data_IF_984174915437
#
_entry.id   IF_984174915437
#
_cell.length_a   1.000
_cell.length_b   1.000
_cell.length_c   1.000
_cell.angle_alpha   90.00
_cell.angle_beta   90.00
_cell.angle_gamma   90.00
#
_symmetry.space_group_name_H-M   'P 1'
#
loop_
_entity.id
_entity.type
_entity.pdbx_description
1 polymer ?
#
# COMPACT_ATOMS: atom_id res chain seq x y z
N UNK A 1 -35.15 -21.89 45.14
CA UNK A 1 -34.15 -22.27 43.24
C UNK A 1 -34.35 -21.32 42.46
N UNK A 2 -35.60 -21.36 42.62
CA UNK A 2 -36.22 -20.13 41.19
C UNK A 2 -35.88 -18.34 41.15
N UNK A 3 -35.39 -17.82 42.30
CA UNK A 3 -35.43 -16.46 42.89
C UNK A 3 -33.82 -15.85 42.24
N UNK A 4 -32.74 -17.46 42.39
CA UNK A 4 -31.06 -17.05 42.35
C UNK A 4 -31.02 -17.18 41.30
N UNK A 5 -31.77 -17.78 40.45
CA UNK A 5 -31.28 -17.87 39.06
C UNK A 5 -31.61 -16.66 37.97
N UNK A 6 -33.09 -15.73 38.30
CA UNK A 6 -33.35 -14.45 37.86
C UNK A 6 -32.06 -13.14 37.87
N UNK A 7 -31.82 -13.55 38.82
CA UNK A 7 -30.50 -12.38 39.71
C UNK A 7 -29.41 -12.72 38.74
N UNK A 8 -29.04 -13.91 38.81
CA UNK A 8 -27.33 -14.33 37.96
C UNK A 8 -27.73 -13.57 36.41
N UNK A 9 -28.97 -13.44 36.11
CA UNK A 9 -29.17 -13.68 34.30
C UNK A 9 -29.31 -11.83 34.32
N UNK A 10 -29.89 -11.16 35.32
CA UNK A 10 -29.81 -9.91 35.25
C UNK A 10 -28.36 -8.97 35.50
N UNK A 11 -27.32 -9.88 36.25
CA UNK A 11 -26.05 -9.22 35.96
C UNK A 11 -24.95 -9.53 35.45
N UNK A 12 -25.47 -10.80 34.53
CA UNK A 12 -24.36 -10.68 33.10
C UNK A 12 -24.82 -9.97 32.53
N UNK A 13 -26.32 -9.75 31.93
CA UNK A 13 -27.10 -8.60 30.78
C UNK A 13 -26.78 -6.96 31.28
N UNK A 14 -26.56 -7.02 32.08
CA UNK A 14 -25.88 -5.56 32.36
C UNK A 14 -24.43 -5.42 32.42
N UNK A 15 -23.80 -6.60 32.74
CA UNK A 15 -22.01 -6.25 32.33
C UNK A 15 -21.36 -6.50 31.16
N UNK A 16 -22.40 -6.91 29.84
CA UNK A 16 -22.62 -6.63 28.48
C UNK A 16 -23.04 -5.45 27.45
N UNK A 17 -23.64 -5.02 28.54
CA UNK A 17 -24.18 -3.48 28.31
C UNK A 17 -22.77 -2.45 28.51
N UNK A 18 -22.16 -2.71 29.22
CA UNK A 18 -21.34 -1.40 29.68
C UNK A 18 -20.05 -1.91 28.55
N UNK A 19 -19.93 -2.69 27.94
CA UNK A 19 -18.49 -2.92 26.95
C UNK A 19 -18.53 -2.28 25.46
N UNK A 20 -20.05 -1.89 25.21
CA UNK A 20 -20.16 -1.10 23.98
C UNK A 20 -20.31 0.25 24.17
N UNK A 21 -20.27 1.12 25.18
CA UNK A 21 -19.90 2.43 25.40
C UNK A 21 -19.10 3.20 25.35
N UNK A 22 -18.00 2.39 25.64
CA UNK A 22 -16.58 2.88 25.67
C UNK A 22 -15.85 3.13 24.44
N UNK A 23 -16.52 3.39 23.28
CA UNK A 23 -15.86 3.50 21.87
C UNK A 23 -16.50 4.28 21.35
N UNK A 24 -17.90 5.35 21.62
CA UNK A 24 -18.50 6.16 20.92
C UNK A 24 -17.29 8.12 21.39
N UNK A 25 -17.11 8.06 20.02
CA UNK A 25 -16.20 9.64 20.38
C UNK A 25 -14.85 9.37 19.98
N UNK A 26 -14.26 8.31 20.41
CA UNK A 26 -12.81 8.51 19.77
C UNK A 26 -12.43 8.48 18.88
N UNK A 27 -11.07 9.28 19.08
CA UNK A 27 -10.27 9.53 17.70
C UNK A 27 -9.02 8.66 17.15
N UNK A 28 -9.46 7.96 15.92
CA UNK A 28 -8.48 7.04 15.59
C UNK A 28 -7.67 7.62 14.76
N UNK A 29 -6.20 8.01 15.33
CA UNK A 29 -5.06 8.36 14.28
C UNK A 29 -4.52 7.85 13.60
N UNK A 30 -4.22 7.78 12.13
CA UNK A 30 -4.25 7.53 10.80
C UNK A 30 -2.73 8.29 10.80
N UNK A 31 -1.43 7.74 10.27
CA UNK A 31 -0.17 8.47 10.01
C UNK A 31 0.02 8.00 8.37
N UNK A 32 -0.24 9.38 7.90
CA UNK A 32 -0.15 8.95 6.19
C UNK A 32 1.40 9.59 5.44
N UNK A 33 1.96 8.70 5.15
CA UNK A 33 3.38 8.55 4.96
C UNK A 33 3.48 8.71 3.85
N UNK A 34 3.61 9.39 2.50
CA UNK A 34 3.72 9.27 1.49
C UNK A 34 4.59 10.38 1.08
N UNK A 35 4.95 10.66 -0.74
CA UNK A 35 5.93 12.32 -0.49
C UNK A 35 5.36 13.45 -0.78
N UNK A 36 5.36 14.66 -0.17
CA UNK A 36 4.74 15.89 0.26
C UNK A 36 5.45 16.92 -0.35
N UNK A 37 6.88 16.20 -0.98
CA UNK A 37 8.04 17.26 -1.40
C UNK A 37 8.60 16.21 -2.73
N UNK A 38 9.81 17.23 -3.16
CA UNK A 38 10.12 16.72 -4.71
C UNK A 38 9.08 16.11 -5.91
N UNK A 39 9.61 15.57 -6.68
CA UNK A 39 9.23 14.85 -7.50
C UNK A 39 7.92 13.99 -7.92
N UNK A 40 7.30 13.58 -6.77
CA UNK A 40 6.28 13.50 -6.67
C UNK A 40 5.12 13.59 -5.55
N UNK A 41 5.69 15.14 -5.21
CA UNK A 41 4.67 16.07 -4.13
C UNK A 41 3.55 15.84 -4.97
N UNK A 42 3.20 16.60 -5.98
CA UNK A 42 2.07 16.44 -6.60
C UNK A 42 0.75 15.61 -6.56
N UNK A 43 1.21 13.96 -6.62
CA UNK A 43 0.60 12.82 -6.96
C UNK A 43 0.65 12.59 -5.05
N UNK A 44 1.18 12.84 -4.14
CA UNK A 44 1.40 12.76 -2.61
C UNK A 44 0.20 13.77 -2.51
N UNK A 45 0.29 14.72 -2.77
CA UNK A 45 -0.67 16.10 -2.20
C UNK A 45 -1.84 15.66 -2.87
N UNK A 46 -2.68 14.75 -4.11
CA UNK A 46 -3.83 14.87 -4.16
C UNK A 46 -4.05 13.36 -3.38
N UNK A 47 -3.07 12.62 -3.75
CA UNK A 47 -3.83 11.24 -2.65
C UNK A 47 -3.90 11.43 -0.87
N UNK A 48 -3.24 12.51 0.04
CA UNK A 48 -3.44 12.99 0.86
C UNK A 48 -5.24 13.74 1.16
N UNK A 49 -4.93 14.69 0.24
CA UNK A 49 -6.38 15.44 0.17
C UNK A 49 -7.58 13.94 -0.09
N UNK A 50 -7.35 12.99 -0.76
CA UNK A 50 -8.52 11.63 -0.61
C UNK A 50 -8.41 11.08 0.31
N UNK A 51 -7.14 10.94 1.16
CA UNK A 51 -7.68 10.37 2.39
C UNK A 51 -8.01 11.64 3.41
N UNK A 52 -7.59 12.55 3.73
CA UNK A 52 -8.41 13.69 4.46
C UNK A 52 -9.72 13.90 4.33
N UNK A 53 -10.17 14.09 2.96
CA UNK A 53 -11.82 13.91 2.76
C UNK A 53 -12.51 12.80 3.15
N UNK A 54 -12.05 11.48 2.60
CA UNK A 54 -12.84 10.71 3.10
C UNK A 54 -12.65 10.02 4.65
N UNK A 55 -11.64 10.53 5.60
CA UNK A 55 -11.68 10.56 6.91
C UNK A 55 -12.78 11.14 7.57
N UNK A 56 -12.75 12.36 7.28
CA UNK A 56 -14.19 13.64 7.28
C UNK A 56 -15.52 12.87 7.31
N UNK A 57 -15.51 12.13 6.13
CA UNK A 57 -16.86 12.01 5.05
C UNK A 57 -17.08 10.16 6.45
N UNK A 58 -16.30 9.17 6.76
CA UNK A 58 -16.39 8.28 7.53
C UNK A 58 -16.65 8.32 9.13
N UNK A 59 -16.24 10.00 9.31
CA UNK A 59 -16.22 10.60 10.90
C UNK A 59 -17.17 10.70 11.08
N UNK A 60 -18.39 11.11 9.94
CA UNK A 60 -20.01 11.40 10.33
C UNK A 60 -20.74 10.13 11.05
N UNK A 61 -20.60 9.13 9.87
CA UNK A 61 -21.36 8.57 10.28
C UNK A 61 -20.62 7.02 10.00
N UNK A 62 -20.29 5.99 10.87
CA UNK A 62 -19.41 4.72 10.66
C UNK A 62 -19.83 3.83 11.60
N UNK A 63 -20.04 2.65 11.50
CA UNK A 63 -20.79 1.66 12.71
C UNK A 63 -20.30 1.59 14.13
N UNK A 64 -18.55 2.14 14.29
CA UNK A 64 -17.69 2.10 15.31
C UNK A 64 -18.18 3.22 16.30
N UNK A 65 -18.48 4.25 15.68
CA UNK A 65 -19.41 5.64 16.10
C UNK A 65 -17.23 6.65 16.63
N UNK A 66 -16.46 6.23 15.93
CA UNK A 66 -14.93 6.99 15.79
C UNK A 66 -15.04 8.13 15.09
N UNK A 67 -14.14 8.80 15.13
CA UNK A 67 -13.65 9.99 14.03
C UNK A 67 -12.73 9.29 13.82
N UNK A 68 -11.61 10.15 12.63
CA UNK A 68 -10.52 9.44 11.70
C UNK A 68 -9.49 10.65 11.57
N UNK A 69 -8.19 10.45 12.23
CA UNK A 69 -7.76 11.97 11.95
C UNK A 69 -6.59 11.64 10.88
N UNK A 70 -6.08 12.17 9.54
CA UNK A 70 -4.95 11.88 9.35
C UNK A 70 -4.03 12.75 9.48
N UNK A 71 -2.80 11.99 9.52
CA UNK A 71 -1.60 12.83 9.88
C UNK A 71 -0.60 12.58 8.82
N UNK A 72 -0.64 13.45 8.22
CA UNK A 72 0.68 13.38 6.73
C UNK A 72 1.60 14.13 7.28
N UNK A 73 2.73 13.04 6.92
CA UNK A 73 4.13 13.05 7.16
C UNK A 73 4.72 13.16 6.21
N UNK A 74 5.78 14.03 5.64
CA UNK A 74 6.34 13.76 4.33
C UNK A 74 7.52 12.82 4.36
N UNK A 75 7.90 11.42 3.42
CA UNK A 75 8.75 10.67 3.74
C UNK A 75 9.73 10.92 2.89
N UNK A 76 9.56 11.85 1.88
CA UNK A 76 10.41 12.17 0.43
C UNK A 76 10.96 10.76 -0.54
N UNK A 77 9.90 9.87 -0.35
CA UNK A 77 9.81 8.90 -0.86
C UNK A 77 11.46 7.80 -0.96
N UNK A 78 12.09 8.34 0.35
CA UNK A 78 13.38 7.91 1.02
C UNK A 78 12.62 7.00 2.03
N UNK A 79 13.49 5.77 2.12
CA UNK A 79 13.49 4.45 3.05
C UNK A 79 14.11 5.05 4.45
N UNK A 80 14.78 6.21 4.31
CA UNK A 80 15.54 6.56 5.49
C UNK A 80 14.99 7.81 6.15
N UNK A 81 14.10 8.38 5.42
CA UNK A 81 13.15 9.41 5.95
C UNK A 81 11.65 9.19 6.24
N UNK A 82 11.34 7.77 5.62
CA UNK A 82 9.89 7.13 5.70
C UNK A 82 10.21 6.08 7.37
N UNK A 83 11.52 5.97 7.52
CA UNK A 83 11.56 5.50 9.22
C UNK A 83 11.57 6.69 10.17
N UNK A 84 12.19 7.74 9.98
CA UNK A 84 12.16 8.89 10.22
C UNK A 84 10.86 9.58 10.81
N UNK A 85 9.65 9.26 9.79
CA UNK A 85 8.43 9.82 9.53
C UNK A 85 7.51 9.07 11.14
N UNK A 86 8.20 7.20 10.50
CA UNK A 86 7.36 6.75 10.65
C UNK A 86 7.13 6.77 12.71
N UNK A 87 8.65 6.89 13.11
CA UNK A 87 9.13 6.89 14.39
C UNK A 87 8.37 8.45 14.82
N UNK A 88 8.51 9.27 14.34
CA UNK A 88 7.24 10.72 14.80
C UNK A 88 6.05 10.32 15.01
N UNK A 89 5.30 9.81 13.96
CA UNK A 89 3.84 8.92 14.09
C UNK A 89 3.72 7.91 15.25
N UNK A 90 4.57 7.09 15.51
CA UNK A 90 4.69 6.32 16.88
C UNK A 90 4.80 6.99 17.87
N UNK A 91 5.60 7.92 18.16
CA UNK A 91 5.86 9.21 19.25
C UNK A 91 4.61 9.93 19.51
N UNK A 92 3.54 10.39 18.66
CA UNK A 92 2.41 11.03 18.79
C UNK A 92 1.19 9.91 18.80
N UNK A 93 1.76 8.61 19.19
CA UNK A 93 0.47 7.58 19.69
C UNK A 93 -0.24 6.71 18.58
N UNK A 94 0.28 6.93 17.40
CA UNK A 94 -0.34 6.64 16.42
C UNK A 94 -0.45 4.77 16.33
N UNK A 95 -1.35 4.75 15.56
CA UNK A 95 -1.40 2.68 15.79
C UNK A 95 -1.51 2.49 14.27
N UNK A 96 -2.13 3.46 13.60
CA UNK A 96 -2.00 3.05 11.92
C UNK A 96 -1.78 3.70 11.21
N UNK A 97 -0.79 3.03 10.30
CA UNK A 97 -0.05 3.90 9.34
C UNK A 97 -0.67 2.86 8.05
N UNK A 98 -0.18 4.49 6.85
CA UNK A 98 -0.93 4.15 5.69
C UNK A 98 0.24 4.53 4.84
N UNK A 99 0.57 3.94 3.57
CA UNK A 99 1.85 4.07 2.86
C UNK A 99 1.58 3.85 1.70
N UNK A 100 1.71 4.35 0.53
CA UNK A 100 1.30 3.49 -1.11
C UNK A 100 2.20 3.63 -1.57
N UNK A 101 3.51 5.22 -1.96
CA UNK A 101 4.21 5.47 -3.10
C UNK A 101 5.47 4.52 -3.02
N UNK A 102 6.10 3.42 -3.51
CA UNK A 102 7.50 3.15 -3.50
C UNK A 102 7.54 1.92 -2.58
N UNK A 103 8.14 0.90 -3.49
CA UNK A 103 8.10 -0.54 -2.32
C UNK A 103 9.64 -0.37 -1.21
N UNK A 104 10.78 0.37 -1.37
CA UNK A 104 11.45 0.62 -0.58
C UNK A 104 11.01 1.22 0.54
N UNK A 105 10.30 2.33 0.43
CA UNK A 105 9.67 2.98 1.78
C UNK A 105 8.92 1.66 2.17
N UNK A 106 7.79 1.32 1.50
CA UNK A 106 7.55 0.22 2.45
C UNK A 106 7.93 -1.19 3.04
N UNK A 107 8.70 -0.88 2.38
CA UNK A 107 10.08 -2.45 2.83
C UNK A 107 10.64 -1.74 4.45
N UNK A 108 10.54 -0.77 4.36
CA UNK A 108 11.34 0.07 5.87
C UNK A 108 10.31 0.59 6.63
N UNK A 109 9.12 0.15 6.34
CA UNK A 109 8.40 0.07 7.50
C UNK A 109 7.83 -0.94 7.87
N UNK A 110 7.76 -2.24 7.53
CA UNK A 110 7.29 -3.44 7.60
C UNK A 110 8.63 -3.60 8.56
N UNK A 111 9.91 -3.40 8.53
CA UNK A 111 11.37 -4.20 8.67
C UNK A 111 11.27 -2.88 10.41
N UNK A 112 10.55 -2.11 10.09
CA UNK A 112 10.44 -1.08 11.79
C UNK A 112 9.70 -1.43 12.27
N UNK A 113 8.40 -1.79 12.00
CA UNK A 113 7.48 -2.19 12.80
C UNK A 113 7.40 -3.95 13.51
N UNK A 114 8.05 -4.37 12.28
CA UNK A 114 8.79 -5.79 12.68
C UNK A 114 9.18 -5.71 14.46
N UNK A 115 9.89 -5.08 14.66
CA UNK A 115 11.01 -4.78 15.58
C UNK A 115 10.08 -3.76 16.73
N UNK A 116 9.09 -2.93 16.18
CA UNK A 116 8.44 -2.35 17.18
C UNK A 116 7.73 -3.28 18.15
N UNK A 117 6.93 -3.47 17.24
CA UNK A 117 5.84 -4.93 18.01
C UNK A 117 5.81 -5.53 18.31
N UNK A 118 7.44 -6.54 18.30
CA UNK A 118 7.65 -7.81 19.21
C UNK A 118 8.02 -6.76 20.40
N UNK A 119 8.68 -5.78 20.62
CA UNK A 119 9.08 -5.07 21.83
C UNK A 119 8.14 -4.50 22.81
N UNK A 120 6.86 -3.92 21.58
CA UNK A 120 5.71 -2.91 22.54
C UNK A 120 4.35 -3.65 22.54
N UNK A 121 4.30 -5.00 23.31
CA UNK A 121 3.15 -5.69 23.65
C UNK A 121 1.88 -5.00 24.22
N UNK A 122 0.60 -4.71 23.41
CA UNK A 122 -0.62 -4.13 23.58
C UNK A 122 -0.33 -2.39 22.72
N UNK A 123 0.96 -2.19 22.42
CA UNK A 123 1.09 -1.14 21.44
C UNK A 123 1.60 -1.18 19.66
N UNK A 124 0.97 -2.62 19.43
CA UNK A 124 1.54 -2.55 18.20
C UNK A 124 0.88 -1.82 17.17
N UNK A 125 1.32 -1.42 16.58
CA UNK A 125 1.22 -0.39 15.10
C UNK A 125 0.44 -1.50 13.81
N UNK A 126 -0.16 -1.50 13.05
CA UNK A 126 -0.80 -1.81 11.71
C UNK A 126 -0.25 -0.75 10.66
N UNK A 127 0.56 -1.61 9.84
CA UNK A 127 0.40 -0.97 8.20
C UNK A 127 -0.36 -1.40 7.27
N UNK A 128 -0.99 -0.31 6.47
CA UNK A 128 -2.13 -0.86 5.55
C UNK A 128 -1.33 0.45 4.17
N UNK A 129 -0.96 -0.50 3.03
CA UNK A 129 -0.31 -0.43 1.97
C UNK A 129 -1.46 -0.22 0.78
N UNK A 130 -1.25 1.05 0.51
CA UNK A 130 -2.75 1.04 -0.41
C UNK A 130 -2.33 1.30 -1.85
N UNK A 131 -0.66 0.86 -2.03
CA UNK A 131 -0.39 0.84 -3.41
C UNK A 131 1.36 0.37 -3.99
N UNK A 132 1.64 0.23 -2.82
CA UNK A 132 3.37 -0.38 -2.86
C UNK A 132 2.95 -1.95 -3.42
N UNK A 133 3.92 -2.24 -4.73
CA UNK A 133 2.86 -3.44 -5.12
C UNK A 133 4.30 -4.37 -5.60
N UNK A 134 5.05 -4.27 -4.78
CA UNK A 134 6.18 -5.59 -4.38
C UNK A 134 5.77 -6.58 -4.33
N UNK A 135 5.33 -8.10 -5.14
CA UNK A 135 5.16 -9.12 -4.66
C UNK A 135 5.75 -9.54 -3.38
N UNK A 136 7.11 -9.60 -3.17
CA UNK A 136 7.78 -10.05 -1.78
C UNK A 136 7.57 -9.43 -0.72
N UNK A 137 7.02 -7.94 -0.45
CA UNK A 137 6.03 -7.86 0.42
C UNK A 137 4.99 -8.66 1.41
N UNK A 138 4.30 -9.63 0.30
CA UNK A 138 3.38 -10.32 0.65
C UNK A 138 3.69 -11.58 1.17
N UNK A 139 4.83 -12.02 0.20
CA UNK A 139 5.51 -13.70 -0.27
C UNK A 139 6.64 -13.90 0.55
N UNK A 140 8.01 -13.66 0.07
CA UNK A 140 9.22 -13.44 0.85
C UNK A 140 9.21 -12.78 2.17
N UNK A 141 8.76 -11.62 2.16
CA UNK A 141 8.69 -10.56 2.94
C UNK A 141 7.89 -10.21 4.00
N UNK A 142 6.53 -10.95 3.94
CA UNK A 142 5.52 -10.98 4.63
C UNK A 142 5.83 -10.69 6.03
N UNK A 143 4.85 -9.86 6.46
CA UNK A 143 4.98 -9.61 7.77
C UNK A 143 3.14 -9.99 8.28
N UNK A 144 2.85 -10.38 9.58
CA UNK A 144 1.82 -10.17 10.19
C UNK A 144 1.31 -8.85 10.30
N UNK A 145 1.87 -7.35 10.41
CA UNK A 145 1.42 -6.35 10.67
C UNK A 145 1.36 -5.80 9.28
N UNK A 146 1.44 -6.32 7.86
CA UNK A 146 1.43 -5.36 6.91
C UNK A 146 0.24 -5.84 6.20
N UNK A 147 -0.93 -5.01 5.42
CA UNK A 147 -1.93 -5.76 4.67
C UNK A 147 -1.89 -4.11 3.53
N UNK A 148 -2.01 -5.15 2.22
CA UNK A 148 -1.70 -4.72 1.34
C UNK A 148 -3.56 -4.99 0.64
N UNK A 149 -3.70 -3.32 -0.21
CA UNK A 149 -5.25 -3.24 -0.36
C UNK A 149 -5.25 -3.26 -2.23
N UNK A 150 -3.36 -3.33 -2.75
CA UNK A 150 -3.40 -3.43 -4.48
C UNK A 150 -3.18 -4.61 -4.85
N UNK A 151 -3.11 -4.97 -5.96
CA UNK A 151 -3.03 -6.24 -6.41
C UNK A 151 -0.82 -5.98 -6.88
N UNK A 152 -0.74 -6.82 -6.68
CA UNK A 152 0.85 -6.65 -7.19
C UNK A 152 1.14 -6.86 -8.34
N UNK A 153 2.48 -6.65 -8.75
CA UNK A 153 3.18 -6.62 -9.95
C UNK A 153 2.63 -7.81 -10.63
N UNK A 154 2.93 -8.66 -10.24
CA UNK A 154 2.65 -10.43 -10.82
C UNK A 154 1.29 -10.69 -11.40
N UNK A 155 0.19 -10.17 -10.38
CA UNK A 155 -1.17 -10.07 -10.35
C UNK A 155 -1.35 -9.11 -11.79
N UNK A 156 -1.06 -8.29 -11.74
CA UNK A 156 -1.43 -7.18 -12.91
C UNK A 156 -0.80 -7.39 -14.11
N UNK A 157 0.29 -7.87 -14.27
CA UNK A 157 1.17 -8.46 -15.23
C UNK A 157 0.31 -9.71 -15.66
N UNK A 158 -0.07 -11.03 -14.85
CA UNK A 158 -1.11 -11.90 -14.95
C UNK A 158 -2.14 -11.51 -15.86
N UNK A 159 -2.53 -10.24 -15.39
CA UNK A 159 -4.10 -10.19 -16.21
C UNK A 159 -3.72 -9.44 -17.84
N UNK A 160 -2.72 -8.55 -17.41
CA UNK A 160 -2.42 -7.82 -19.05
C UNK A 160 -1.79 -9.05 -19.82
N UNK A 161 -1.25 -9.95 -19.45
CA UNK A 161 -0.38 -11.13 -20.12
C UNK A 161 -1.39 -11.97 -20.61
N UNK A 162 -3.02 -12.12 -19.85
CA UNK A 162 -3.63 -12.99 -20.68
C UNK A 162 -4.52 -11.89 -21.49
N UNK A 163 -4.69 -10.99 -21.52
CA UNK A 163 -5.23 -9.86 -22.18
C UNK A 163 -4.64 -10.48 -23.44
N UNK A 164 -3.10 -10.17 -23.89
CA UNK A 164 -2.46 -9.96 -24.29
C UNK A 164 -2.52 -11.53 -25.75
N UNK A 165 -2.78 -12.34 -24.34
CA UNK A 165 -2.98 -14.22 -25.03
C UNK A 165 -3.93 -13.92 -25.85
N UNK A 166 -4.97 -12.78 -26.09
CA UNK A 166 -6.15 -12.93 -26.89
C UNK A 166 -6.04 -12.08 -28.26
N UNK A 167 -5.10 -11.54 -28.17
CA UNK A 167 -4.67 -10.75 -29.33
C UNK A 167 -3.72 -11.38 -30.42
N UNK A 168 -3.92 -12.05 -31.37
CA UNK A 168 -2.96 -13.12 -32.05
C UNK A 168 -2.35 -12.23 -33.29
N UNK A 169 -3.11 -10.84 -33.12
CA UNK A 169 -2.20 -9.79 -34.45
C UNK A 169 -0.61 -9.43 -33.73
N UNK A 170 -0.68 -9.93 -32.61
CA UNK A 170 0.50 -9.54 -31.52
C UNK A 170 1.57 -10.50 -31.93
N UNK A 171 2.26 -9.85 -32.42
CA UNK A 171 3.44 -10.49 -32.38
C UNK A 171 4.97 -9.93 -32.24
N UNK A 172 5.06 -8.81 -32.04
CA UNK A 172 5.95 -8.24 -31.48
C UNK A 172 5.76 -7.00 -29.70
N UNK A 173 6.75 -6.88 -29.19
CA UNK A 173 6.35 -6.43 -27.61
C UNK A 173 7.37 -5.61 -27.50
N UNK A 174 7.86 -4.60 -27.02
CA UNK A 174 8.86 -3.54 -26.57
C UNK A 174 7.98 -3.34 -24.84
N UNK A 175 9.23 -3.28 -24.19
CA UNK A 175 8.76 -2.74 -22.87
C UNK A 175 9.94 -2.11 -22.45
N UNK A 176 8.80 -1.08 -21.88
CA UNK A 176 9.66 0.83 -21.76
C UNK A 176 9.02 0.96 -20.13
N UNK A 177 10.19 1.07 -19.31
CA UNK A 177 9.55 0.89 -18.15
C UNK A 177 10.49 1.89 -17.09
N UNK A 178 10.29 2.25 -16.09
CA UNK A 178 10.92 3.18 -14.83
C UNK A 178 11.87 2.39 -14.01
N UNK A 179 13.20 3.09 -14.36
CA UNK A 179 14.40 2.45 -13.11
C UNK A 179 14.12 2.64 -11.81
N UNK A 180 13.35 1.53 -11.23
CA UNK A 180 13.11 1.53 -9.97
C UNK A 180 12.76 0.18 -9.85
N UNK A 181 12.24 -0.56 -8.53
CA UNK A 181 11.88 -2.04 -8.03
C UNK A 181 10.67 -2.65 -9.20
N UNK A 182 9.66 -1.72 -9.11
CA UNK A 182 8.77 -1.96 -9.16
C UNK A 182 8.46 -1.94 -11.57
N UNK A 183 9.86 -1.06 -11.70
CA UNK A 183 9.93 -1.29 -13.43
C UNK A 183 10.63 -2.73 -13.96
N UNK A 184 11.20 -2.98 -12.37
CA UNK A 184 11.76 -4.13 -13.14
C UNK A 184 11.46 -5.41 -12.87
N UNK A 185 10.44 -5.17 -11.85
CA UNK A 185 9.45 -6.46 -11.79
C UNK A 185 8.40 -6.39 -12.73
N UNK A 186 8.44 -5.37 -13.19
CA UNK A 186 6.84 -5.69 -14.61
C UNK A 186 7.70 -6.14 -15.80
N UNK A 187 9.05 -5.60 -16.14
CA UNK A 187 9.89 -6.38 -17.27
C UNK A 187 10.19 -7.61 -17.08
N UNK A 188 10.16 -7.77 -15.32
CA UNK A 188 10.43 -9.44 -15.42
C UNK A 188 9.26 -10.31 -15.45
N UNK A 189 8.41 -9.99 -15.06
CA UNK A 189 6.99 -11.13 -14.97
C UNK A 189 6.44 -10.71 -16.55
N UNK A 190 6.69 -9.71 -17.22
CA UNK A 190 5.85 -9.37 -18.53
C UNK A 190 6.96 -10.74 -19.52
N UNK A 191 7.91 -10.49 -19.08
CA UNK A 191 8.76 -11.67 -20.01
C UNK A 191 8.54 -12.96 -19.59
N UNK A 192 8.71 -13.28 -18.82
CA UNK A 192 8.49 -14.68 -18.05
C UNK A 192 7.06 -15.34 -18.42
N UNK A 193 5.71 -14.19 -18.16
CA UNK A 193 4.21 -14.83 -18.44
C UNK A 193 4.27 -14.73 -20.08
N UNK A 194 4.99 -13.95 -20.55
CA UNK A 194 4.41 -13.89 -22.31
C UNK A 194 5.22 -15.26 -22.82
N UNK A 195 6.37 -15.44 -22.22
CA UNK A 195 7.32 -16.72 -22.62
C UNK A 195 6.34 -18.17 -22.94
N UNK A 196 5.80 -18.32 -21.58
CA UNK A 196 4.72 -18.97 -21.03
C UNK A 196 3.35 -19.24 -21.88
N UNK A 197 2.92 -17.95 -22.21
CA UNK A 197 1.58 -18.02 -22.82
C UNK A 197 1.42 -17.54 -24.21
N UNK A 198 2.24 -16.50 -24.85
CA UNK A 198 2.12 -16.75 -26.11
C UNK A 198 3.94 -16.13 -26.84
N UNK A 199 4.44 -17.85 -26.71
CA UNK A 199 6.19 -17.86 -27.24
C UNK A 199 6.01 -17.89 -28.23
N UNK A 200 5.50 -17.48 -29.05
CA UNK A 200 5.87 -16.75 -30.45
C UNK A 200 5.22 -15.41 -30.44
N UNK A 201 5.57 -14.45 -29.68
CA UNK A 201 5.90 -13.31 -29.59
C UNK A 201 7.26 -13.04 -29.13
N UNK A 202 7.76 -11.76 -29.90
CA UNK A 202 9.70 -11.55 -29.38
C UNK A 202 8.96 -10.37 -28.94
N UNK A 203 9.96 -10.69 -27.77
CA UNK A 203 10.42 -8.70 -27.10
C UNK A 203 11.41 -8.36 -27.89
N UNK A 204 11.15 -7.40 -28.45
CA UNK A 204 11.94 -6.59 -29.35
C UNK A 204 13.11 -5.23 -28.94
N UNK A 205 12.59 -5.16 -27.30
CA UNK A 205 13.52 -4.22 -26.58
C UNK A 205 12.61 -4.16 -25.11
N UNK A 206 13.79 -3.95 -24.50
CA UNK A 206 13.83 -3.74 -22.97
C UNK A 206 14.03 -2.58 -22.63
N UNK A 207 13.83 -1.16 -21.72
CA UNK A 207 14.52 0.16 -21.93
C UNK A 207 13.54 0.54 -20.80
N UNK A 208 14.88 0.94 -19.69
CA UNK A 208 14.61 1.53 -18.40
C UNK A 208 15.04 3.16 -18.03
N UNK A 209 13.87 3.98 -17.91
CA UNK A 209 13.59 5.60 -17.90
C UNK A 209 14.01 6.19 -16.90
N UNK A 210 14.82 6.70 -16.39
CA UNK A 210 15.02 7.17 -15.17
C UNK A 210 13.83 7.82 -14.36
N UNK A 211 13.61 7.15 -12.90
CA UNK A 211 12.39 7.68 -12.68
C UNK A 211 12.14 8.73 -12.47
N UNK A 212 11.19 9.45 -12.97
CA UNK A 212 9.78 10.55 -13.32
C UNK A 212 10.84 11.77 -13.81
N UNK A 213 12.12 11.75 -14.39
CA UNK A 213 13.08 12.56 -14.71
C UNK A 213 13.01 12.63 -16.78
N UNK A 214 12.24 11.30 -17.06
CA UNK A 214 12.02 12.09 -18.57
C UNK A 214 10.89 12.83 -19.04
N UNK A 215 11.09 13.96 -19.83
CA UNK A 215 10.26 14.94 -20.27
C UNK A 215 10.28 14.95 -21.69
N UNK A 216 11.04 14.15 -22.42
CA UNK A 216 11.17 13.83 -24.11
C UNK A 216 10.94 12.37 -24.24
N UNK A 217 10.21 11.81 -24.75
CA UNK A 217 9.74 10.54 -24.94
C UNK A 217 10.34 9.43 -26.47
N UNK A 218 10.85 11.06 -26.98
CA UNK A 218 11.50 10.86 -28.90
C UNK A 218 12.38 10.01 -28.84
N UNK A 219 13.33 9.88 -28.03
CA UNK A 219 14.64 8.90 -28.78
C UNK A 219 13.92 7.01 -28.10
N UNK A 220 12.99 7.34 -27.18
CA UNK A 220 12.42 5.87 -26.84
C UNK A 220 11.48 5.73 -27.93
N UNK A 221 10.51 6.40 -28.43
CA UNK A 221 9.76 6.14 -30.01
C UNK A 221 10.31 5.90 -30.74
N UNK A 222 11.79 6.73 -31.18
CA UNK A 222 12.42 6.42 -32.96
C UNK A 222 12.58 4.90 -32.35
N UNK A 223 12.97 4.39 -31.14
CA UNK A 223 13.87 2.64 -31.08
C UNK A 223 12.69 2.03 -31.20
N UNK A 224 11.62 2.35 -30.61
CA UNK A 224 10.47 1.38 -30.96
C UNK A 224 10.10 1.48 -32.23
N UNK A 225 9.89 2.19 -33.26
CA UNK A 225 9.90 2.40 -34.66
C UNK A 225 10.82 1.38 -35.42
N UNK A 226 12.17 1.08 -34.98
CA UNK A 226 12.70 0.98 -35.62
C UNK A 226 13.42 -0.59 -35.10
N UNK A 227 12.43 -1.05 -34.07
CA UNK A 227 12.66 -2.60 -33.78
C UNK A 227 11.21 -3.11 -34.42
#
# INVERSE_FOLDING_TARGET
MQFVLKTVAASVLLSCAGASMAQQGETVKIAWLDPLSGLMAALGTNQMKSWQYLAEEFSKNNPAGVKFEIIPIDNKLSPQETTSALRSAMDQGVRYVVQGNGSGPALAIMDALEKHNARNKGKEVLYLNYAAVDPDLTNSKCSYWHFRLDADTSMKMAALTSYIKEMPDVKKVYLLNQNYAHGHQVSKYAKDMLKEKRPDIEIVGDDMTPLAQVRDFSPYIAKIKQS
#
